data_IF_812376019054
#
_entry.id   IF_812376019054
#
_cell.length_a   1.000
_cell.length_b   1.000
_cell.length_c   1.000
_cell.angle_alpha   90.00
_cell.angle_beta   90.00
_cell.angle_gamma   90.00
#
_symmetry.space_group_name_H-M   'P 1'
#
loop_
_entity.id
_entity.type
_entity.pdbx_description
1 polymer ?
#
# COMPACT_ATOMS: atom_id res chain seq x y z
N UNK A 1 -8.42 -34.30 2.20
CA UNK A 1 -7.76 -33.71 1.61
C UNK A 1 -7.00 -33.25 0.82
N UNK A 2 -6.45 -31.71 1.19
CA UNK A 2 -5.97 -31.11 0.13
C UNK A 2 -4.36 -31.91 -0.19
N UNK A 3 -3.79 -32.49 -1.09
CA UNK A 3 -2.38 -32.79 -1.68
C UNK A 3 -1.62 -32.61 -0.68
N UNK A 4 -1.31 -31.30 -0.19
CA UNK A 4 -0.62 -30.62 0.26
C UNK A 4 -0.13 -30.42 1.79
N UNK A 5 -1.31 -31.24 2.36
CA UNK A 5 -1.34 -31.07 4.08
C UNK A 5 -1.93 -29.71 4.19
N UNK A 6 -2.12 -29.95 6.18
CA UNK A 6 -2.42 -28.75 7.15
C UNK A 6 -2.06 -27.47 6.18
N UNK A 7 -2.69 -26.73 6.77
CA UNK A 7 -1.89 -24.94 5.82
C UNK A 7 -1.70 -24.08 7.51
N UNK A 8 -0.66 -23.49 7.69
CA UNK A 8 -0.51 -22.70 8.94
C UNK A 8 -0.55 -21.07 8.30
N UNK A 9 -1.29 -20.47 9.02
CA UNK A 9 -1.40 -18.95 8.63
C UNK A 9 -0.10 -18.23 10.14
N UNK A 10 0.15 -17.05 9.42
CA UNK A 10 1.38 -16.16 10.38
C UNK A 10 1.49 -15.13 9.52
N UNK A 11 1.24 -13.96 10.88
CA UNK A 11 1.32 -12.55 10.59
C UNK A 11 2.66 -11.90 11.09
N UNK A 12 3.94 -11.78 10.69
CA UNK A 12 5.04 -11.11 11.31
C UNK A 12 4.53 -10.14 11.82
N UNK A 13 3.93 -8.94 11.05
CA UNK A 13 3.67 -7.81 11.25
C UNK A 13 2.63 -7.51 12.38
N UNK A 14 2.49 -8.44 13.18
CA UNK A 14 1.51 -8.02 14.33
C UNK A 14 -0.52 -7.90 13.49
N UNK A 15 -0.81 -8.34 12.14
CA UNK A 15 -1.93 -7.79 11.64
C UNK A 15 -1.95 -7.63 10.49
N UNK A 16 -0.95 -7.07 9.87
CA UNK A 16 -0.97 -5.95 8.82
C UNK A 16 -1.08 -7.02 7.96
N UNK A 17 0.04 -8.11 7.23
CA UNK A 17 -0.11 -9.37 6.56
C UNK A 17 -0.60 -10.63 6.91
N UNK A 18 -1.15 -11.30 6.56
CA UNK A 18 -1.49 -13.07 6.72
C UNK A 18 -0.80 -13.34 5.60
N UNK A 19 -0.02 -14.33 5.87
CA UNK A 19 0.73 -15.50 5.01
C UNK A 19 -0.16 -16.53 4.96
N UNK A 20 -0.50 -17.55 4.45
CA UNK A 20 -0.51 -18.89 4.20
C UNK A 20 0.59 -19.56 3.67
N UNK A 21 1.14 -20.69 4.38
CA UNK A 21 2.58 -21.79 4.07
C UNK A 21 1.35 -23.53 4.36
N UNK A 22 1.89 -24.53 3.39
CA UNK A 22 2.01 -25.55 4.07
C UNK A 22 2.89 -25.85 5.33
N UNK A 23 2.08 -26.55 5.86
CA UNK A 23 2.76 -27.57 7.54
C UNK A 23 4.05 -28.44 7.16
N UNK A 24 3.60 -29.44 6.29
CA UNK A 24 4.56 -29.99 5.56
C UNK A 24 5.28 -30.20 4.39
N UNK A 25 4.55 -28.93 3.53
CA UNK A 25 5.77 -28.86 2.07
C UNK A 25 6.09 -27.37 2.11
N UNK A 26 7.19 -27.31 2.59
CA UNK A 26 8.23 -26.45 2.16
C UNK A 26 8.71 -26.04 1.46
N UNK A 27 8.77 -26.43 0.36
CA UNK A 27 8.82 -26.31 -1.22
C UNK A 27 7.94 -25.50 -2.01
N UNK A 28 6.77 -24.84 -1.42
CA UNK A 28 5.93 -24.09 -1.79
C UNK A 28 6.35 -22.71 -0.96
N UNK A 29 6.51 -21.79 -1.69
CA UNK A 29 6.92 -20.32 -0.39
C UNK A 29 5.69 -20.38 0.05
N UNK A 30 5.76 -19.41 1.01
CA UNK A 30 4.35 -18.74 1.81
C UNK A 30 3.59 -17.55 1.06
N UNK A 31 2.43 -17.82 0.57
CA UNK A 31 1.90 -16.49 -0.09
C UNK A 31 0.97 -15.70 0.85
N UNK A 32 0.45 -14.44 0.31
CA UNK A 32 -0.39 -13.27 0.96
C UNK A 32 -1.61 -13.85 0.81
N UNK A 33 -2.27 -14.01 1.97
CA UNK A 33 -3.70 -14.50 2.06
C UNK A 33 -4.73 -12.99 2.25
N UNK A 34 -4.39 -12.47 3.22
CA UNK A 34 -4.81 -11.23 3.43
C UNK A 34 -3.76 -9.66 3.83
N UNK A 35 -3.89 -8.50 3.42
CA UNK A 35 -3.51 -7.86 4.00
C UNK A 35 -4.11 -6.04 4.13
N UNK A 36 -3.95 -5.59 5.57
CA UNK A 36 -4.50 -5.12 5.83
C UNK A 36 -3.69 -3.66 5.27
N UNK A 37 -2.53 -3.24 4.74
CA UNK A 37 -1.99 -2.24 3.86
C UNK A 37 -3.17 -2.08 2.82
N UNK A 38 -3.56 -0.76 2.97
CA UNK A 38 -3.75 -0.48 1.95
C UNK A 38 -2.92 -0.42 0.57
N UNK A 39 -3.35 -0.71 -0.37
CA UNK A 39 -2.37 -0.77 -1.79
C UNK A 39 -1.64 0.73 -1.90
N UNK A 40 -0.71 0.94 -2.32
CA UNK A 40 -0.19 2.26 -2.39
C UNK A 40 -0.89 2.59 -4.18
N UNK A 41 -1.39 4.01 -3.96
CA UNK A 41 -2.01 4.43 -4.97
C UNK A 41 -1.09 4.22 -6.12
N UNK A 42 0.20 4.73 -5.84
CA UNK A 42 1.51 4.48 -6.88
C UNK A 42 2.05 3.56 -6.26
N UNK A 43 3.60 2.94 -7.11
CA UNK A 43 4.11 2.50 -6.87
C UNK A 43 5.23 3.70 -6.94
N UNK A 44 6.73 3.97 -5.89
CA UNK A 44 7.52 5.30 -6.31
C UNK A 44 7.92 5.47 -7.13
N UNK A 45 8.13 4.51 -8.05
CA UNK A 45 8.60 5.11 -9.34
C UNK A 45 7.57 5.35 -10.36
N UNK A 46 6.14 4.75 -10.22
CA UNK A 46 5.13 4.93 -10.86
C UNK A 46 4.76 6.73 -10.55
N UNK A 47 5.04 7.09 -9.52
CA UNK A 47 4.69 8.49 -9.07
C UNK A 47 5.74 9.61 -10.02
N UNK A 48 6.83 8.86 -9.87
CA UNK A 48 8.08 9.74 -10.15
C UNK A 48 8.11 10.26 -11.96
N UNK A 49 7.34 9.17 -12.44
CA UNK A 49 7.45 9.19 -14.31
C UNK A 49 6.05 9.82 -14.40
N UNK A 50 4.95 9.98 -13.40
CA UNK A 50 3.70 10.73 -13.41
C UNK A 50 3.68 12.01 -13.14
N UNK A 51 4.74 12.56 -12.69
CA UNK A 51 5.31 13.64 -12.42
C UNK A 51 6.36 14.34 -13.70
N UNK A 52 7.40 13.29 -14.44
CA UNK A 52 8.47 13.45 -15.36
C UNK A 52 7.09 13.64 -16.26
N UNK A 53 5.74 12.84 -16.75
CA UNK A 53 4.99 12.91 -18.06
C UNK A 53 3.95 14.27 -17.65
N UNK A 54 4.03 14.97 -16.53
CA UNK A 54 3.33 16.10 -16.52
C UNK A 54 3.81 17.43 -17.14
N UNK A 55 5.24 17.35 -17.25
CA UNK A 55 5.87 18.61 -18.49
C UNK A 55 5.10 18.77 -19.64
N UNK A 56 4.66 17.57 -19.95
CA UNK A 56 4.77 17.39 -21.56
C UNK A 56 3.09 17.05 -21.65
N UNK A 57 2.19 16.88 -20.85
CA UNK A 57 0.62 16.52 -19.95
C UNK A 57 0.32 17.57 -19.55
N UNK A 58 -0.53 19.12 -19.86
CA UNK A 58 -0.64 20.06 -19.04
C UNK A 58 -1.75 19.54 -18.36
N UNK A 59 -3.08 18.81 -18.92
CA UNK A 59 -4.01 18.03 -18.06
C UNK A 59 -3.63 17.83 -16.61
N UNK A 60 -2.70 16.38 -16.80
CA UNK A 60 -1.98 15.64 -15.70
C UNK A 60 -1.43 16.48 -15.08
N UNK A 61 -1.01 17.82 -15.21
CA UNK A 61 -0.11 18.54 -14.36
C UNK A 61 -1.23 19.39 -13.53
N UNK A 62 -2.38 19.90 -13.77
CA UNK A 62 -3.08 20.33 -13.34
C UNK A 62 -4.07 19.83 -12.25
N UNK A 63 -3.97 18.19 -12.63
CA UNK A 63 -4.57 16.84 -11.52
C UNK A 63 -3.77 16.81 -10.22
N UNK A 64 -2.21 17.05 -10.46
CA UNK A 64 -1.24 17.14 -9.24
C UNK A 64 -1.16 18.10 -8.82
N UNK A 65 -1.18 19.31 -9.25
CA UNK A 65 -1.65 20.57 -8.54
C UNK A 65 -2.79 20.69 -7.58
N UNK A 66 -3.89 19.84 -8.07
CA UNK A 66 -5.11 19.95 -7.00
C UNK A 66 -4.55 18.70 -6.29
N UNK A 67 -3.80 17.61 -6.10
CA UNK A 67 -3.90 16.75 -5.42
C UNK A 67 -2.99 17.07 -4.17
N UNK A 68 -1.90 18.18 -4.90
CA UNK A 68 -1.05 18.60 -4.06
C UNK A 68 -1.55 19.78 -3.00
N UNK A 69 -3.12 20.49 -3.77
CA UNK A 69 -3.37 21.52 -2.79
C UNK A 69 -4.13 20.95 -1.68
N UNK A 70 -4.96 20.10 -1.75
CA UNK A 70 -5.68 18.81 -0.95
C UNK A 70 -5.13 18.45 -0.20
N UNK A 71 -3.74 17.90 -0.10
CA UNK A 71 -2.72 17.29 0.97
C UNK A 71 -2.55 18.26 1.64
N UNK A 72 -2.09 19.20 1.66
CA UNK A 72 -1.72 20.03 2.34
C UNK A 72 -2.61 20.93 2.65
N UNK A 73 -4.56 20.78 2.52
CA UNK A 73 -5.24 21.50 3.11
C UNK A 73 -6.05 20.12 4.22
N UNK A 74 -5.54 18.75 4.16
CA UNK A 74 -5.82 17.81 5.35
C UNK A 74 -4.64 17.58 6.13
N UNK A 75 -3.43 18.42 5.48
CA UNK A 75 -2.02 18.14 6.31
C UNK A 75 -2.26 19.33 7.99
N UNK A 76 -2.52 20.39 7.47
CA UNK A 76 -2.59 21.10 8.14
C UNK A 76 -3.53 21.21 9.24
N UNK A 77 -4.55 20.36 8.73
CA UNK A 77 -5.83 19.79 10.00
C UNK A 77 -5.68 18.92 10.43
N UNK A 78 -5.54 18.69 10.00
CA UNK A 78 -4.09 17.53 11.32
C UNK A 78 -3.52 17.25 11.72
N UNK A 79 -2.19 18.57 11.84
CA UNK A 79 -1.70 19.04 12.88
C UNK A 79 -1.97 19.36 13.69
N UNK A 80 -2.86 20.28 13.41
CA UNK A 80 -4.05 21.00 14.18
C UNK A 80 -4.65 20.54 14.88
N UNK A 81 -5.16 19.40 14.79
CA UNK A 81 -5.99 18.39 15.74
C UNK A 81 -4.91 17.76 16.71
N UNK A 82 -3.81 17.16 16.71
CA UNK A 82 -2.82 16.36 17.13
C UNK A 82 -2.20 17.52 18.47
N UNK A 83 -2.00 19.30 17.98
CA UNK A 83 -1.76 20.34 18.61
C UNK A 83 -2.87 20.71 19.68
N UNK A 84 -4.07 19.96 19.60
CA UNK A 84 -5.09 20.51 20.53
C UNK A 84 -5.33 19.26 21.51
N UNK A 85 -4.90 18.09 21.33
CA UNK A 85 -4.63 17.00 21.96
C UNK A 85 -3.94 16.56 23.31
#
# INVERSE_FOLDING_TARGET
>A
MSKNGPLIYESPDGGDTVYAKYRDNNKIPRWLVESNKQPDIFEFQDFEDCKAYAEDYPILKKQLDRLKTIWYTIKDEAEKKTAAE
#
